data_IF_504811567100
#
_entry.id   IF_504811567100
#
_cell.length_a   1.000
_cell.length_b   1.000
_cell.length_c   1.000
_cell.angle_alpha   90.00
_cell.angle_beta   90.00
_cell.angle_gamma   90.00
#
_symmetry.space_group_name_H-M   'P 1'
#
loop_
_entity.id
_entity.type
_entity.pdbx_description
1 polymer ?
#
# COMPACT_ATOMS: atom_id res chain seq x y z
N UNK A 1 -9.20 38.59 4.17
CA UNK A 1 -9.64 37.87 4.93
C UNK A 1 -11.56 37.47 4.80
N UNK A 2 -11.82 38.81 4.75
CA UNK A 2 -13.50 39.20 5.41
C UNK A 2 -14.21 38.84 3.73
N UNK A 3 -13.76 38.55 2.62
CA UNK A 3 -14.61 38.02 2.03
C UNK A 3 -14.70 36.43 2.08
N UNK A 4 -14.45 35.62 2.83
CA UNK A 4 -14.64 34.18 3.49
C UNK A 4 -14.90 34.27 4.59
N UNK A 5 -15.72 35.48 4.99
CA UNK A 5 -17.12 35.44 6.22
C UNK A 5 -18.40 34.96 5.78
N UNK A 6 -18.72 34.93 4.92
CA UNK A 6 -20.04 35.49 4.19
C UNK A 6 -19.99 34.23 3.00
N UNK A 7 -19.24 33.63 2.75
CA UNK A 7 -19.02 33.01 1.56
C UNK A 7 -19.75 31.16 1.96
N UNK A 8 -20.64 31.07 2.97
CA UNK A 8 -20.46 29.83 3.44
C UNK A 8 -21.89 29.24 3.33
N UNK A 9 -22.05 27.72 3.18
CA UNK A 9 -23.65 27.29 2.89
C UNK A 9 -24.48 27.13 4.61
N UNK A 10 -25.66 27.30 4.08
CA UNK A 10 -26.56 27.56 5.42
C UNK A 10 -26.52 27.45 7.25
N UNK A 11 -25.76 26.14 7.51
CA UNK A 11 -25.40 26.22 8.69
C UNK A 11 -23.69 26.73 9.24
N UNK A 12 -22.75 26.93 8.06
CA UNK A 12 -21.58 27.78 8.44
C UNK A 12 -21.70 28.85 7.26
N UNK A 13 -22.18 29.89 7.71
CA UNK A 13 -21.35 31.00 6.93
C UNK A 13 -20.00 31.92 6.78
N UNK A 14 -19.50 31.45 8.16
CA UNK A 14 -17.85 31.56 8.11
C UNK A 14 -17.25 30.41 7.98
N UNK A 15 -16.25 30.59 7.07
CA UNK A 15 -15.57 29.49 6.35
C UNK A 15 -13.88 29.44 7.18
N UNK A 16 -13.69 31.11 7.72
CA UNK A 16 -12.35 30.65 8.61
C UNK A 16 -12.32 31.06 10.01
N UNK A 17 -13.58 30.16 10.71
CA UNK A 17 -13.92 29.85 12.30
C UNK A 17 -13.91 28.59 12.02
N UNK A 18 -13.98 27.67 13.32
CA UNK A 18 -14.32 26.21 13.08
C UNK A 18 -15.78 26.18 13.43
N UNK A 19 -16.07 24.77 12.63
CA UNK A 19 -18.02 24.82 12.67
C UNK A 19 -18.70 25.12 14.09
N UNK A 20 -19.29 25.48 14.85
CA UNK A 20 -19.99 25.40 15.73
C UNK A 20 -20.74 24.33 16.06
N UNK A 21 -21.40 24.16 15.23
CA UNK A 21 -22.38 22.44 15.17
C UNK A 21 -21.86 21.39 15.17
N UNK A 22 -20.30 21.49 14.68
CA UNK A 22 -19.43 20.14 14.51
C UNK A 22 -20.40 19.41 13.10
N UNK A 23 -20.76 19.58 12.42
CA UNK A 23 -21.69 18.85 11.47
C UNK A 23 -20.55 18.84 10.17
N UNK A 24 -19.27 20.00 9.82
CA UNK A 24 -18.94 19.88 9.30
C UNK A 24 -17.88 18.42 9.02
N UNK A 25 -16.88 18.49 10.47
CA UNK A 25 -16.05 17.53 11.17
C UNK A 25 -16.90 16.12 10.52
N UNK A 26 -18.25 16.25 11.29
CA UNK A 26 -18.88 14.50 10.94
C UNK A 26 -18.99 14.30 9.72
N UNK A 27 -19.47 15.21 8.43
CA UNK A 27 -19.42 14.81 7.27
C UNK A 27 -18.26 14.57 6.49
N UNK A 28 -17.19 14.88 7.16
CA UNK A 28 -15.84 14.97 6.61
C UNK A 28 -15.33 13.89 7.04
N UNK A 29 -15.79 13.18 7.71
CA UNK A 29 -15.25 11.66 8.41
C UNK A 29 -15.58 11.05 8.27
N UNK A 30 -17.12 11.10 7.80
CA UNK A 30 -17.97 10.06 7.16
C UNK A 30 -17.74 10.03 5.76
N UNK A 31 -17.25 11.21 5.01
CA UNK A 31 -17.34 11.07 3.25
C UNK A 31 -15.50 10.20 3.13
N UNK A 32 -14.68 10.75 4.21
CA UNK A 32 -13.47 9.84 4.11
C UNK A 32 -13.59 8.60 4.13
N UNK A 33 -14.31 8.18 5.30
CA UNK A 33 -14.69 6.98 5.84
C UNK A 33 -15.10 6.32 4.79
N UNK A 34 -16.17 6.45 4.05
CA UNK A 34 -16.67 6.20 2.96
C UNK A 34 -15.45 5.79 1.40
N UNK A 35 -14.94 7.25 1.44
CA UNK A 35 -13.43 6.92 0.52
C UNK A 35 -12.42 5.93 0.33
N UNK A 36 -12.16 5.37 1.93
CA UNK A 36 -11.48 4.50 2.73
C UNK A 36 -12.50 3.31 2.12
N UNK A 37 -13.38 2.69 2.67
CA UNK A 37 -13.53 1.70 2.26
C UNK A 37 -13.78 1.13 0.77
N UNK A 38 -14.52 2.32 -0.23
CA UNK A 38 -14.74 2.53 -1.30
C UNK A 38 -13.34 1.58 -2.22
N UNK A 39 -12.14 2.75 -1.45
CA UNK A 39 -10.59 2.47 -2.47
C UNK A 39 -9.99 0.96 -1.63
N UNK A 40 -10.25 0.66 -0.03
CA UNK A 40 -9.85 -0.65 -0.22
C UNK A 40 -10.61 -1.84 -1.05
N UNK A 41 -11.59 -2.13 -1.45
CA UNK A 41 -12.54 -2.88 -1.97
C UNK A 41 -11.31 -2.96 -3.49
N UNK A 42 -10.79 -2.00 -3.85
CA UNK A 42 -9.68 -1.80 -5.16
C UNK A 42 -8.43 -1.79 -4.73
N UNK A 43 -8.22 -2.23 -3.82
CA UNK A 43 -6.62 -1.97 -3.48
C UNK A 43 -6.14 -3.34 -2.71
N UNK A 44 -7.12 -3.92 -1.37
CA UNK A 44 -7.00 -4.63 -0.53
C UNK A 44 -7.40 -5.88 -0.45
N UNK A 45 -7.58 -6.39 -1.79
CA UNK A 45 -7.62 -7.92 -2.10
C UNK A 45 -7.30 -9.08 -0.97
N UNK A 46 -6.01 -8.49 -0.47
CA UNK A 46 -5.04 -9.31 0.57
C UNK A 46 -5.96 -9.28 1.53
N UNK A 47 -6.28 -11.32 1.91
CA UNK A 47 -6.91 -10.95 2.77
C UNK A 47 -5.93 -11.28 4.19
N UNK A 48 -4.78 -11.36 3.70
CA UNK A 48 -3.88 -11.38 4.84
C UNK A 48 -3.85 -9.97 5.93
N UNK A 49 -4.51 -8.94 5.53
CA UNK A 49 -4.35 -7.76 6.40
C UNK A 49 -5.78 -7.26 6.54
N UNK A 50 -6.39 -7.91 7.48
CA UNK A 50 -7.09 -7.56 8.42
C UNK A 50 -7.17 -6.41 9.34
N UNK A 51 -5.78 -6.69 10.14
CA UNK A 51 -5.32 -5.68 10.88
C UNK A 51 -5.37 -4.15 9.90
N UNK A 52 -4.41 -4.29 8.45
CA UNK A 52 -4.84 -2.94 8.16
C UNK A 52 -6.32 -2.00 8.20
N UNK A 53 -7.08 -3.38 7.66
CA UNK A 53 -8.65 -2.74 7.07
C UNK A 53 -8.92 -2.19 8.66
N UNK A 54 -8.72 -2.46 9.76
CA UNK A 54 -9.32 -2.20 11.15
C UNK A 54 -8.71 -0.94 11.53
N UNK A 55 -6.89 -0.85 11.12
CA UNK A 55 -6.85 0.46 11.28
C UNK A 55 -6.93 1.26 10.36
N UNK A 56 -7.08 1.27 9.31
CA UNK A 56 -7.57 2.13 7.88
C UNK A 56 -9.17 2.57 8.26
N UNK A 57 -9.74 1.81 8.74
CA UNK A 57 -11.53 1.65 9.19
C UNK A 57 -11.04 3.05 10.66
N UNK A 58 -10.37 2.86 11.18
CA UNK A 58 -10.58 3.61 12.68
C UNK A 58 -9.23 5.12 12.53
N UNK A 59 -9.26 5.16 11.44
CA UNK A 59 -8.42 6.70 10.80
C UNK A 59 -9.49 7.87 10.55
N UNK A 60 -10.38 7.53 10.10
CA UNK A 60 -11.44 8.55 10.29
C UNK A 60 -12.18 8.91 11.56
N UNK A 61 -12.11 7.91 12.68
CA UNK A 61 -12.69 8.13 13.57
C UNK A 61 -11.38 9.13 14.26
N UNK A 62 -10.56 8.74 14.88
CA UNK A 62 -9.35 9.29 15.30
C UNK A 62 -8.82 10.83 14.85
N UNK A 63 -9.31 10.83 13.59
CA UNK A 63 -8.93 12.57 12.64
C UNK A 63 -10.38 13.13 12.92
N UNK A 64 -11.42 12.25 13.84
CA UNK A 64 -12.86 13.14 13.63
C UNK A 64 -12.55 14.57 15.22
N UNK A 65 -12.18 14.51 16.04
CA UNK A 65 -11.70 15.42 17.18
C UNK A 65 -10.59 16.13 16.61
N UNK A 66 -9.38 16.04 15.80
CA UNK A 66 -8.28 16.61 14.97
C UNK A 66 -9.04 17.63 14.34
N UNK A 67 -9.97 17.45 13.73
CA UNK A 67 -10.24 18.16 12.26
C UNK A 67 -11.65 19.18 13.37
N UNK A 68 -12.34 18.98 14.47
CA UNK A 68 -13.33 19.85 15.34
C UNK A 68 -12.15 21.42 15.35
N UNK A 69 -11.16 21.17 15.68
CA UNK A 69 -10.07 22.62 15.69
C UNK A 69 -9.45 23.15 14.54
N UNK A 70 -10.12 23.08 13.46
CA UNK A 70 -9.41 23.49 12.05
C UNK A 70 -10.99 24.32 11.36
N UNK A 71 -10.27 25.56 10.85
CA UNK A 71 -11.02 26.33 9.88
C UNK A 71 -12.36 25.31 8.97
N UNK A 72 -13.43 25.93 9.20
CA UNK A 72 -14.24 25.49 8.12
C UNK A 72 -13.93 25.41 7.01
N UNK A 73 -13.09 26.50 6.14
CA UNK A 73 -12.53 26.11 4.75
C UNK A 73 -11.87 25.17 4.36
N UNK A 74 -11.55 24.45 5.28
CA UNK A 74 -10.36 23.01 4.74
C UNK A 74 -11.50 22.08 4.80
N UNK A 75 -12.11 22.44 5.79
CA UNK A 75 -13.20 21.04 5.68
C UNK A 75 -13.89 20.89 4.47
N UNK A 76 -14.90 21.96 4.46
CA UNK A 76 -15.54 21.74 2.89
C UNK A 76 -14.49 21.67 1.76
N UNK A 77 -13.15 22.05 1.70
CA UNK A 77 -12.32 21.69 0.71
C UNK A 77 -12.33 19.99 0.72
N UNK A 78 -12.02 19.68 2.06
CA UNK A 78 -12.12 17.97 1.97
C UNK A 78 -12.76 17.28 1.45
N UNK A 79 -14.61 17.77 2.46
CA UNK A 79 -15.70 17.29 1.91
C UNK A 79 -15.95 17.01 0.16
N UNK A 80 -15.30 18.58 0.03
CA UNK A 80 -15.88 18.53 -1.90
C UNK A 80 -15.04 17.40 -2.73
N UNK A 81 -13.73 17.69 -2.25
CA UNK A 81 -12.64 16.54 -2.82
C UNK A 81 -12.85 14.98 -2.48
N UNK A 82 -13.62 15.11 -1.49
CA UNK A 82 -13.56 13.35 -0.78
C UNK A 82 -15.56 12.96 -1.91
N UNK A 83 -15.85 13.80 -2.21
CA UNK A 83 -17.36 13.83 -2.40
C UNK A 83 -17.15 13.44 -4.00
N UNK A 84 -16.19 14.10 -4.61
CA UNK A 84 -15.73 14.25 -6.52
C UNK A 84 -15.05 12.61 -6.34
N UNK A 85 -14.69 12.74 -5.74
CA UNK A 85 -13.52 11.28 -5.53
C UNK A 85 -14.87 10.10 -5.83
N UNK A 86 -15.76 9.99 -4.52
CA UNK A 86 -16.50 8.97 -4.33
C UNK A 86 -17.48 9.49 -5.74
N UNK A 87 -17.53 10.63 -6.66
CA UNK A 87 -18.61 10.54 -7.55
C UNK A 87 -17.98 10.06 -8.81
N UNK A 88 -16.73 10.15 -8.74
CA UNK A 88 -16.08 8.88 -9.88
C UNK A 88 -15.93 8.10 -9.87
N UNK A 89 -15.48 7.33 -8.70
CA UNK A 89 -15.01 6.11 -8.15
C UNK A 89 -16.67 5.50 -8.60
N UNK A 90 -17.63 5.99 -8.38
CA UNK A 90 -19.11 5.44 -8.33
C UNK A 90 -19.66 5.39 -9.98
N UNK A 91 -19.24 6.30 -10.23
CA UNK A 91 -19.57 6.27 -11.85
C UNK A 91 -18.58 5.52 -12.58
N UNK A 92 -17.31 5.15 -12.50
CA UNK A 92 -16.63 4.57 -13.05
C UNK A 92 -17.21 3.06 -12.94
N UNK A 93 -17.99 2.50 -11.10
CA UNK A 93 -17.78 0.97 -11.01
C UNK A 93 -19.68 0.81 -11.34
N UNK A 94 -20.06 1.76 -12.35
CA UNK A 94 -21.30 1.29 -13.02
C UNK A 94 -20.74 0.62 -14.60
N UNK A 95 -21.30 -0.57 -14.13
CA UNK A 95 -21.14 -1.30 -15.87
C UNK A 95 -21.46 -0.80 -16.79
N UNK A 96 -22.87 -0.10 -16.93
CA UNK A 96 -22.89 1.01 -18.33
C UNK A 96 -22.10 2.05 -18.22
N UNK A 97 -21.26 2.73 -17.71
CA UNK A 97 -20.84 3.49 -18.14
C UNK A 97 -19.01 2.82 -18.26
N UNK A 98 -18.61 1.96 -17.95
CA UNK A 98 -17.51 1.05 -18.00
C UNK A 98 -17.99 0.61 -19.05
N UNK A 99 -18.90 0.03 -19.85
CA UNK A 99 -19.13 -0.93 -21.05
C UNK A 99 -18.81 0.27 -22.12
N UNK A 100 -19.47 0.65 -21.67
CA UNK A 100 -19.90 2.43 -22.84
C UNK A 100 -18.01 3.10 -23.43
N UNK A 101 -17.37 3.03 -22.03
CA UNK A 101 -15.74 3.24 -21.93
C UNK A 101 -14.78 2.34 -22.42
N UNK A 102 -15.44 1.46 -23.06
CA UNK A 102 -14.55 0.09 -23.53
C UNK A 102 -13.71 -0.26 -22.37
N UNK A 103 -13.85 -0.53 -21.13
CA UNK A 103 -13.29 -0.97 -20.28
C UNK A 103 -13.23 -2.33 -20.01
N UNK A 104 -12.46 -3.24 -19.98
CA UNK A 104 -12.37 -4.74 -19.89
C UNK A 104 -12.93 -5.17 -18.60
N UNK A 105 -13.88 -6.17 -18.23
CA UNK A 105 -14.39 -6.39 -16.97
C UNK A 105 -13.21 -6.23 -15.88
N UNK A 106 -13.71 -6.49 -14.63
CA UNK A 106 -12.17 -6.74 -13.77
C UNK A 106 -12.12 -8.18 -13.50
N UNK A 107 -11.54 -8.54 -13.91
CA UNK A 107 -11.25 -10.45 -13.85
C UNK A 107 -11.40 -10.71 -12.00
N UNK A 108 -12.48 -10.80 -11.91
CA UNK A 108 -11.99 -11.20 -10.55
C UNK A 108 -11.29 -12.98 -10.41
N UNK A 109 -9.83 -12.62 -9.88
CA UNK A 109 -9.28 -14.16 -10.08
C UNK A 109 -9.68 -15.11 -8.62
N UNK A 110 -9.82 -16.31 -8.79
CA UNK A 110 -10.52 -16.72 -8.15
C UNK A 110 -9.10 -17.25 -6.70
N UNK A 111 -9.58 -16.38 -5.61
CA UNK A 111 -8.67 -16.83 -4.15
C UNK A 111 -7.79 -18.27 -4.22
N UNK A 112 -8.17 -19.26 -4.83
CA UNK A 112 -7.64 -20.67 -4.35
C UNK A 112 -6.44 -21.07 -5.54
N UNK A 113 -6.59 -19.76 -6.63
CA UNK A 113 -5.31 -20.50 -7.28
C UNK A 113 -4.40 -19.41 -7.64
N UNK A 114 -3.90 -18.39 -6.57
CA UNK A 114 -2.87 -17.75 -6.39
C UNK A 114 -1.95 -18.31 -5.30
N UNK A 115 -1.08 -18.36 -5.04
CA UNK A 115 0.43 -18.38 -3.97
C UNK A 115 -0.13 -17.13 -3.18
N UNK A 116 -1.09 -16.44 -2.63
CA UNK A 116 -1.19 -15.69 -1.70
C UNK A 116 -0.51 -16.25 -0.04
N UNK A 117 0.79 -16.17 -0.16
CA UNK A 117 1.78 -16.52 1.39
C UNK A 117 0.63 -15.82 2.66
N UNK A 118 -0.54 -16.86 3.16
CA UNK A 118 -0.42 -16.70 4.43
C UNK A 118 0.09 -16.16 5.43
N UNK A 119 1.20 -15.86 5.63
CA UNK A 119 2.77 -15.62 6.10
C UNK A 119 2.23 -14.24 6.81
N UNK A 120 1.90 -13.99 7.48
CA UNK A 120 2.03 -12.80 8.94
C UNK A 120 3.03 -11.97 8.07
N UNK A 121 2.92 -10.63 8.50
CA UNK A 121 3.88 -9.45 8.43
C UNK A 121 5.43 -10.14 9.05
N UNK A 122 5.20 -10.54 10.02
CA UNK A 122 6.50 -10.51 11.28
C UNK A 122 6.84 -12.14 10.20
N UNK A 123 6.61 -12.86 9.66
CA UNK A 123 6.86 -14.28 8.89
C UNK A 123 7.65 -13.58 7.40
N UNK A 124 7.22 -12.66 7.01
CA UNK A 124 7.48 -11.82 5.61
C UNK A 124 8.85 -11.39 5.91
N UNK A 125 8.52 -10.67 7.40
CA UNK A 125 9.86 -9.45 7.38
C UNK A 125 11.14 -11.11 7.95
N UNK A 126 10.97 -11.47 8.47
CA UNK A 126 11.93 -13.11 8.86
C UNK A 126 12.38 -13.56 7.76
N UNK A 127 11.39 -14.19 6.60
CA UNK A 127 11.53 -14.99 5.42
C UNK A 127 12.59 -13.88 4.53
N UNK A 128 12.17 -12.64 4.47
CA UNK A 128 13.21 -11.38 3.76
C UNK A 128 14.53 -11.41 4.31
N UNK A 129 14.97 -11.13 5.97
CA UNK A 129 16.16 -11.29 6.58
C UNK A 129 16.54 -12.25 6.32
N UNK A 130 15.97 -13.75 6.18
CA UNK A 130 16.91 -15.13 6.23
C UNK A 130 17.38 -15.33 4.54
N UNK A 131 16.77 -14.70 3.75
CA UNK A 131 16.60 -14.63 2.06
C UNK A 131 17.66 -14.17 1.85
N UNK A 132 18.29 -12.85 2.58
CA UNK A 132 18.81 -11.42 2.13
C UNK A 132 20.47 -11.91 2.95
N UNK A 133 20.25 -13.05 3.96
CA UNK A 133 21.58 -13.42 4.27
C UNK A 133 21.59 -14.59 3.83
N UNK A 134 20.90 -15.58 3.43
CA UNK A 134 21.86 -16.90 2.25
C UNK A 134 22.40 -16.30 0.85
N UNK A 135 21.50 -15.40 0.67
CA UNK A 135 21.36 -14.93 -0.65
C UNK A 135 23.25 -14.19 -0.40
N UNK A 136 23.78 -13.48 0.31
CA UNK A 136 25.25 -12.70 0.67
C UNK A 136 25.86 -13.99 0.84
N UNK A 137 25.58 -15.08 1.43
CA UNK A 137 26.52 -16.18 1.86
C UNK A 137 26.78 -16.61 0.61
N UNK A 138 25.85 -17.16 -0.42
CA UNK A 138 26.21 -17.42 -2.02
C UNK A 138 26.74 -16.82 -2.32
N UNK A 139 26.32 -15.72 -2.52
CA UNK A 139 27.64 -14.72 -3.30
C UNK A 139 29.42 -14.23 -2.49
N UNK A 140 29.32 -14.32 -1.79
CA UNK A 140 30.43 -14.70 -0.99
C UNK A 140 31.46 -16.33 -1.56
N UNK A 141 30.49 -17.12 -1.30
CA UNK A 141 31.20 -18.35 -1.76
C UNK A 141 31.43 -18.62 -3.06
N UNK A 142 30.85 -18.15 -4.05
CA UNK A 142 30.80 -17.80 -5.62
C UNK A 142 32.17 -16.74 -5.62
N UNK A 143 32.72 -15.83 -5.16
CA UNK A 143 33.26 -14.88 -4.75
C UNK A 143 34.65 -15.84 -4.69
N UNK A 144 34.52 -16.90 -3.75
CA UNK A 144 35.74 -17.63 -3.26
C UNK A 144 35.70 -18.92 -4.55
N UNK A 145 34.99 -19.06 -4.96
CA UNK A 145 35.33 -20.32 -6.21
C UNK A 145 35.78 -19.39 -7.44
N UNK A 146 35.34 -18.50 -7.71
CA UNK A 146 35.82 -17.64 -8.52
C UNK A 146 37.10 -17.23 -8.78
N UNK A 147 37.33 -16.82 -7.20
CA UNK A 147 38.87 -16.74 -6.84
C UNK A 147 39.84 -17.90 -7.06
N UNK A 148 39.30 -18.80 -6.72
CA UNK A 148 40.05 -20.34 -7.00
C UNK A 148 40.18 -20.82 -8.25
N UNK A 149 38.88 -20.68 -9.16
CA UNK A 149 39.12 -21.14 -10.11
C UNK A 149 40.30 -20.06 -11.23
N UNK A 150 40.26 -19.16 -10.78
CA UNK A 150 41.28 -17.98 -11.58
C UNK A 150 42.41 -18.20 -10.73
N UNK A 151 42.96 -18.60 -9.38
CA UNK A 151 43.92 -18.82 -9.60
C UNK A 151 44.32 -20.49 -10.06
N UNK A 152 43.80 -21.47 -10.20
CA UNK A 152 44.26 -22.47 -10.87
C UNK A 152 44.19 -22.48 -12.25
N UNK A 153 43.47 -21.49 -13.58
CA UNK A 153 44.20 -21.21 -14.53
C UNK A 153 44.91 -20.31 -14.93
N UNK A 154 45.61 -19.31 -13.53
CA UNK A 154 46.90 -18.78 -13.98
C UNK A 154 47.98 -19.68 -13.27
N UNK A 155 47.49 -20.12 -12.05
CA UNK A 155 49.03 -21.14 -11.37
C UNK A 155 49.70 -21.96 -12.23
N UNK A 156 50.88 -22.45 -11.95
CA UNK A 156 51.97 -22.98 -12.06
C UNK A 156 51.07 -24.51 -12.53
N UNK A 157 51.19 -25.64 -13.50
CA UNK A 157 50.41 -26.54 -13.69
C UNK A 157 50.87 -27.58 -12.59
N UNK A 158 49.92 -28.46 -11.75
CA UNK A 158 49.99 -28.99 -11.00
C UNK A 158 50.46 -30.60 -11.71
N UNK A 159 51.52 -31.26 -11.18
CA UNK A 159 52.05 -32.44 -11.81
C UNK A 159 50.94 -33.59 -11.35
N UNK A 160 49.88 -34.15 -12.32
CA UNK A 160 49.03 -35.09 -11.51
C UNK A 160 49.62 -36.44 -12.66
N UNK A 161 49.42 -37.91 -11.77
CA UNK A 161 49.83 -38.87 -12.09
C UNK A 161 49.29 -39.65 -12.63
N UNK A 162 49.25 -40.31 -13.71
CA UNK A 162 48.04 -41.74 -14.72
C UNK A 162 47.52 -42.86 -13.41
N UNK A 163 48.50 -42.60 -12.28
CA UNK A 163 48.26 -43.84 -11.26
C UNK A 163 48.27 -43.06 -9.50
N UNK A 164 47.68 -43.39 -8.65
CA UNK A 164 47.36 -43.26 -7.54
C UNK A 164 48.83 -43.51 -6.99
N UNK A 165 49.82 -42.19 -6.29
CA UNK A 165 50.82 -42.12 -5.71
C UNK A 165 50.86 -42.58 -4.30
N UNK A 166 49.88 -42.50 -4.30
CA UNK A 166 49.55 -43.19 -2.04
C UNK A 166 49.38 -44.60 -2.15
N UNK A 167 48.88 -45.64 -3.29
CA UNK A 167 48.89 -46.96 -3.28
C UNK A 167 50.02 -47.48 -3.35
N UNK A 168 50.83 -47.68 -2.95
CA UNK A 168 52.33 -48.36 -2.74
C UNK A 168 52.41 -49.27 -1.30
#
# INVERSE_FOLDING_TARGET
LDSLKTGGLFWFMDLTVPDPYYILPLITSATLFFTIELGAEGSMRADNLQWTRYLLRAIPVIIFPFTVGFPSAVLCYWTTSNAFSLCQVGLLRIEAVRKHLGMPKLIKHKKDSLPLSKKSFMESVKDSYTNARITRDLEDRVRADEMRFRKAGIGPIVKTYPYDPTMQ
#
